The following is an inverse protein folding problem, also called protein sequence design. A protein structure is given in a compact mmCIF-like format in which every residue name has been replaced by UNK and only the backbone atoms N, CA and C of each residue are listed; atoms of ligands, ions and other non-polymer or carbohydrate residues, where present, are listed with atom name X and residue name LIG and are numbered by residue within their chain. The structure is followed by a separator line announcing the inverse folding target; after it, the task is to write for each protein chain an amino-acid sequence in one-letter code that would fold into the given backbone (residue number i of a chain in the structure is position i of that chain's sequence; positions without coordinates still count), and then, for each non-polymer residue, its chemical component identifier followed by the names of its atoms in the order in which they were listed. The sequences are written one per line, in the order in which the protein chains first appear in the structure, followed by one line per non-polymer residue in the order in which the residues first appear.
data_IF_796179421975
#
_entry.id   IF_796179421975
#
_cell.length_a   1.000
_cell.length_b   1.000
_cell.length_c   1.000
_cell.angle_alpha   90.00
_cell.angle_beta   90.00
_cell.angle_gamma   90.00
#
_symmetry.space_group_name_H-M   'P 1'
#
loop_
_entity.id
_entity.type
_entity.pdbx_description
1 polymer ?
#
# COMPACT_ATOMS: atom_id res chain seq x y z
N UNK A 1 12.90 13.12 25.31
CA UNK A 1 12.60 13.57 24.42
C UNK A 1 12.02 13.01 23.34
N UNK A 2 11.11 11.86 23.17
CA UNK A 2 10.26 10.84 22.51
C UNK A 2 8.83 12.01 21.80
N UNK A 3 8.90 12.66 21.00
CA UNK A 3 7.94 13.42 20.47
C UNK A 3 6.41 12.13 20.45
N UNK A 4 5.56 12.08 21.16
CA UNK A 4 4.69 11.82 21.16
C UNK A 4 3.74 12.36 20.24
N UNK A 5 3.44 11.38 18.97
CA UNK A 5 2.60 12.29 17.75
C UNK A 5 1.03 12.77 18.78
N UNK A 6 1.33 14.17 18.20
CA UNK A 6 -0.19 14.87 18.72
C UNK A 6 -1.66 14.16 18.16
N UNK A 7 -2.31 13.85 19.15
CA UNK A 7 -3.56 13.16 18.80
C UNK A 7 -4.66 14.41 18.05
N UNK A 8 -4.32 15.27 18.21
CA UNK A 8 -4.48 16.58 17.87
C UNK A 8 -4.18 17.11 16.30
N UNK A 9 -3.23 16.23 15.80
CA UNK A 9 -2.64 16.81 14.33
C UNK A 9 -3.47 16.37 13.35
N UNK A 10 -4.89 17.07 12.83
CA UNK A 10 -5.56 16.70 12.04
C UNK A 10 -5.63 15.58 11.17
N UNK A 11 -6.44 14.65 10.95
CA UNK A 11 -6.15 14.03 10.21
C UNK A 11 -7.00 14.21 8.84
N UNK A 12 -6.00 14.59 7.73
CA UNK A 12 -6.88 15.45 6.87
C UNK A 12 -8.11 14.79 6.22
N UNK A 13 -9.13 15.42 6.21
CA UNK A 13 -10.55 14.94 5.68
C UNK A 13 -10.59 14.59 4.38
N UNK A 14 -9.87 14.68 3.74
CA UNK A 14 -9.57 14.60 2.32
C UNK A 14 -8.28 14.11 2.02
N UNK A 15 -8.59 12.61 0.85
CA UNK A 15 -7.67 11.96 0.16
C UNK A 15 -7.20 12.67 -1.01
N UNK A 16 -5.98 13.41 -1.57
CA UNK A 16 -5.93 13.74 -3.01
C UNK A 16 -4.76 12.69 -3.47
N UNK A 17 -4.58 12.55 -5.09
CA UNK A 17 -3.89 11.84 -5.98
C UNK A 17 -1.93 11.62 -4.99
N UNK A 18 -1.72 12.80 -4.94
CA UNK A 18 -0.21 12.72 -4.06
C UNK A 18 -0.64 11.98 -3.06
N UNK A 19 -1.30 12.01 -1.93
CA UNK A 19 -1.93 11.36 -0.50
C UNK A 19 -2.07 9.77 -0.88
N UNK A 20 -2.58 9.21 -1.96
CA UNK A 20 -3.02 8.38 -2.77
C UNK A 20 -1.45 7.84 -3.11
N UNK A 21 -0.96 8.51 -3.53
CA UNK A 21 0.43 7.67 -4.09
C UNK A 21 1.25 7.21 -2.47
N UNK A 22 1.14 7.93 -1.85
CA UNK A 22 1.94 7.89 -0.65
C UNK A 22 1.51 6.58 0.25
N UNK A 23 0.08 6.69 0.19
CA UNK A 23 -0.22 5.63 0.90
C UNK A 23 -0.19 3.79 0.28
N UNK A 24 -0.08 4.66 -1.45
CA UNK A 24 0.41 3.03 -2.21
C UNK A 24 1.29 2.59 -1.75
N UNK A 25 2.46 3.46 -1.51
CA UNK A 25 3.97 2.99 -1.50
C UNK A 25 3.97 2.69 0.53
N UNK A 26 3.55 3.24 1.16
CA UNK A 26 3.81 3.28 2.47
C UNK A 26 3.15 1.48 2.76
N UNK A 27 2.01 1.47 1.86
CA UNK A 27 1.40 -0.06 1.71
C UNK A 27 1.87 -1.18 1.51
N UNK A 28 2.99 -0.36 0.13
CA UNK A 28 3.61 -1.73 -0.50
C UNK A 28 4.41 -2.28 0.63
N UNK A 29 5.64 -1.17 1.21
CA UNK A 29 6.35 -1.11 2.27
C UNK A 29 6.26 -1.98 3.67
N UNK A 30 4.75 -1.72 4.17
CA UNK A 30 4.11 -2.51 4.90
C UNK A 30 3.90 -3.88 4.48
N UNK A 31 3.60 -3.97 3.75
CA UNK A 31 3.13 -5.37 3.49
C UNK A 31 4.77 -6.54 2.76
N UNK A 32 5.67 -5.82 2.55
CA UNK A 32 6.67 -6.75 2.40
C UNK A 32 7.29 -6.78 3.23
N UNK A 33 7.19 -6.18 4.66
CA UNK A 33 7.43 -6.75 6.00
C UNK A 33 6.63 -7.56 6.48
N UNK A 34 5.68 -8.45 5.69
CA UNK A 34 4.96 -9.37 6.15
C UNK A 34 4.42 -10.31 5.35
N UNK A 35 4.95 -10.49 4.48
CA UNK A 35 4.81 -11.49 3.11
C UNK A 35 4.71 -12.85 3.64
N UNK A 36 5.52 -13.24 4.84
CA UNK A 36 6.10 -14.54 4.95
C UNK A 36 4.68 -14.68 6.55
N UNK A 37 4.14 -13.82 7.02
CA UNK A 37 3.25 -14.13 8.06
C UNK A 37 1.98 -13.74 7.01
N UNK A 38 1.85 -13.56 5.84
CA UNK A 38 0.63 -13.93 4.62
C UNK A 38 0.47 -15.12 4.19
N UNK A 39 1.58 -15.47 3.75
CA UNK A 39 1.51 -16.19 3.23
C UNK A 39 1.51 -17.23 3.92
N UNK A 40 1.55 -17.42 5.27
CA UNK A 40 1.08 -18.69 6.30
C UNK A 40 -0.27 -18.56 7.21
N UNK A 41 -1.24 -17.32 6.37
CA UNK A 41 -2.29 -16.99 7.07
C UNK A 41 -3.22 -17.58 5.78
N UNK A 42 -2.84 -18.14 4.74
CA UNK A 42 -3.96 -18.71 3.30
C UNK A 42 -4.00 -19.95 3.50
N UNK A 43 -4.70 -21.20 4.17
CA UNK A 43 -4.66 -22.26 4.49
C UNK A 43 -5.74 -23.33 3.76
N UNK A 44 -6.17 -22.80 2.50
CA UNK A 44 -7.52 -23.43 2.22
C UNK A 44 -7.69 -23.49 0.39
N UNK A 45 -7.47 -25.05 -0.22
CA UNK A 45 -7.24 -25.97 0.31
C UNK A 45 -6.44 -26.93 0.76
N UNK A 46 -4.87 -25.81 0.58
CA UNK A 46 -4.20 -26.61 0.74
C UNK A 46 -2.72 -25.01 0.26
N UNK A 47 -2.15 -24.97 1.40
CA UNK A 47 -1.13 -24.13 2.16
C UNK A 47 0.02 -23.76 0.42
N UNK A 48 -0.14 -23.38 -0.39
CA UNK A 48 0.82 -23.06 -1.52
C UNK A 48 1.98 -22.07 -0.84
N UNK A 49 1.91 -21.27 -0.10
CA UNK A 49 2.42 -20.91 0.89
C UNK A 49 3.34 -19.55 -0.33
N UNK A 50 2.37 -18.86 -0.81
CA UNK A 50 2.72 -17.99 -2.05
C UNK A 50 1.81 -17.04 -1.76
N UNK A 51 0.66 -16.75 -1.39
CA UNK A 51 -0.46 -16.01 -1.26
C UNK A 51 0.20 -14.56 -1.00
N UNK A 52 1.04 -13.73 -0.23
CA UNK A 52 1.58 -12.65 0.37
C UNK A 52 3.00 -12.72 -0.43
N UNK A 53 3.70 -13.32 -1.44
CA UNK A 53 4.27 -13.26 -2.48
C UNK A 53 3.55 -12.53 -4.13
N UNK A 54 2.22 -13.35 -4.23
CA UNK A 54 1.38 -12.45 -5.24
C UNK A 54 0.56 -11.58 -4.77
N UNK A 55 0.62 -11.33 -3.97
CA UNK A 55 -0.46 -9.76 -3.53
C UNK A 55 0.71 -8.85 -3.34
N UNK A 56 1.91 -8.93 -2.37
CA UNK A 56 2.99 -8.20 -2.61
C UNK A 56 3.48 -7.63 -4.12
N UNK A 57 3.63 -8.81 -5.29
CA UNK A 57 3.83 -8.56 -6.61
C UNK A 57 2.75 -7.74 -7.23
N UNK A 58 1.44 -7.80 -7.04
CA UNK A 58 0.17 -6.88 -7.39
C UNK A 58 0.36 -5.29 -6.60
N UNK A 59 0.64 -5.63 -5.49
CA UNK A 59 0.91 -3.66 -4.83
C UNK A 59 2.00 -3.41 -5.34
N UNK A 60 2.96 -4.14 -5.34
CA UNK A 60 4.35 -3.74 -6.31
C UNK A 60 4.00 -2.98 -7.72
N UNK A 61 3.03 -3.43 -8.11
CA UNK A 61 2.84 -3.23 -9.84
C UNK A 61 2.11 -2.25 -9.52
N UNK A 62 0.55 -2.11 -8.98
CA UNK A 62 0.19 -0.47 -8.35
C UNK A 62 0.84 0.54 -8.22
N UNK A 63 1.57 0.43 -7.23
CA UNK A 63 2.65 1.38 -7.28
C UNK A 63 3.55 2.11 -7.70
N UNK A 64 4.11 0.76 -9.03
CA UNK A 64 5.28 1.22 -9.83
C UNK A 64 4.07 2.20 -11.21
N UNK A 65 2.68 1.65 -11.42
CA UNK A 65 1.77 2.17 -12.47
C UNK A 65 1.55 3.65 -11.81
N UNK A 66 1.16 4.19 -10.25
CA UNK A 66 1.03 5.33 -10.17
C UNK A 66 2.14 6.01 -9.80
N UNK A 67 3.09 5.93 -9.33
CA UNK A 67 4.60 6.46 -9.61
C UNK A 67 4.82 6.99 -11.26
N UNK A 68 4.76 6.08 -12.09
CA UNK A 68 4.28 6.38 -13.46
C UNK A 68 3.76 7.42 -14.31
N UNK A 69 2.51 7.74 -13.73
CA UNK A 69 1.36 8.68 -14.33
C UNK A 69 2.54 10.35 -13.97
N UNK A 70 2.37 11.20 -15.14
CA UNK A 70 2.54 12.36 -14.83
C UNK A 70 1.59 13.02 -14.36
N UNK A 71 0.17 12.84 -14.62
CA UNK A 71 -1.22 13.05 -14.07
C UNK A 71 -1.32 13.04 -12.26
N UNK A 72 -1.21 13.63 -11.50
CA UNK A 72 -1.30 13.75 -9.44
C UNK A 72 -2.77 13.50 -9.19
N UNK A 73 -3.59 13.80 -10.30
CA UNK A 73 -4.86 13.76 -10.26
C UNK A 73 -5.34 12.63 -9.08
N UNK A 74 -6.47 12.92 -8.35
CA UNK A 74 -6.38 11.45 -7.53
C UNK A 74 -7.07 10.17 -8.62
N UNK A 75 -7.74 10.90 -9.40
CA UNK A 75 -8.70 10.01 -10.85
C UNK A 75 -7.95 9.17 -11.55
N UNK A 76 -6.42 10.35 -12.25
CA UNK A 76 -5.18 9.91 -12.65
C UNK A 76 -4.71 8.54 -11.88
N UNK A 77 -4.03 8.72 -10.68
CA UNK A 77 -3.42 8.18 -9.52
C UNK A 77 -4.66 6.98 -9.79
N UNK A 78 -5.36 6.78 -9.18
CA UNK A 78 -6.49 5.66 -8.82
C UNK A 78 -6.76 5.04 -10.26
N UNK A 79 -6.59 5.55 -11.54
CA UNK A 79 -6.06 4.68 -12.89
C UNK A 79 -5.10 3.81 -12.82
N UNK A 80 -4.39 4.66 -12.65
CA UNK A 80 -3.28 3.94 -12.63
C UNK A 80 -2.73 2.88 -11.81
N UNK A 81 -2.82 2.82 -10.36
CA UNK A 81 -2.81 2.02 -9.74
C UNK A 81 -3.77 0.24 -9.91
#
# INVERSE_FOLDING_TARGET
MTGHPDPDKAIPQRVDGLRLRDALVGAAESFDRHIAEINALNVFPVPDGDTGTNMGLTLRSAVREALSSADTSLSAVARAA
#
